data_IF_091709577205
#
_entry.id   IF_091709577205
#
_cell.length_a   1.000
_cell.length_b   1.000
_cell.length_c   1.000
_cell.angle_alpha   90.00
_cell.angle_beta   90.00
_cell.angle_gamma   90.00
#
_symmetry.space_group_name_H-M   'P 1'
#
loop_
_entity.id
_entity.type
_entity.pdbx_description
1 polymer ?
#
# COMPACT_ATOMS: atom_id res chain seq x y z
N UNK A 1 -15.85 25.34 2.46
CA UNK A 1 -15.79 23.70 1.81
C UNK A 1 -14.78 22.95 2.58
N UNK A 2 -15.21 22.49 3.52
CA UNK A 2 -13.47 21.75 3.91
C UNK A 2 -13.58 20.22 3.50
N UNK A 3 -12.67 20.10 2.78
CA UNK A 3 -12.11 18.63 1.79
C UNK A 3 -12.02 17.71 3.19
N UNK A 4 -13.01 16.90 3.16
CA UNK A 4 -13.08 16.30 4.67
C UNK A 4 -12.16 14.58 5.05
N UNK A 5 -10.75 15.72 4.62
CA UNK A 5 -9.49 14.72 4.87
C UNK A 5 -8.67 14.93 6.45
N UNK A 6 -8.52 14.29 7.21
CA UNK A 6 -8.57 14.39 8.53
C UNK A 6 -6.90 13.64 8.75
N UNK A 7 -5.72 14.22 8.97
CA UNK A 7 -4.40 14.28 9.08
C UNK A 7 -4.40 12.55 10.26
N UNK A 8 -5.50 12.20 10.85
CA UNK A 8 -5.50 10.97 11.69
C UNK A 8 -5.57 9.57 10.71
N UNK A 9 -5.79 10.10 9.75
CA UNK A 9 -6.32 8.30 9.10
C UNK A 9 -5.54 8.96 7.81
N UNK A 10 -5.41 7.54 7.57
CA UNK A 10 -4.59 7.34 5.82
C UNK A 10 -5.35 7.76 4.97
N UNK A 11 -5.09 8.06 3.89
CA UNK A 11 -5.29 9.02 2.60
C UNK A 11 -5.71 7.41 1.66
N UNK A 12 -4.45 6.22 1.75
CA UNK A 12 -4.49 5.02 1.10
C UNK A 12 -4.14 4.14 2.26
N UNK A 13 -4.67 3.14 2.36
CA UNK A 13 -4.38 2.16 3.70
C UNK A 13 -4.42 0.70 2.28
N UNK A 14 -3.57 -0.22 2.83
CA UNK A 14 -3.12 -1.21 2.01
C UNK A 14 -3.48 -2.50 3.23
N UNK A 15 -4.13 -3.69 3.54
CA UNK A 15 -4.00 -4.29 4.82
C UNK A 15 -4.07 -5.64 4.29
N UNK A 16 -2.84 -6.39 4.54
CA UNK A 16 -3.07 -7.94 3.96
C UNK A 16 -3.04 -8.02 2.51
N UNK A 17 -2.34 -6.93 1.61
CA UNK A 17 -2.96 -6.87 0.45
C UNK A 17 -1.63 -8.28 0.27
N UNK A 18 -2.47 -9.56 -0.32
CA UNK A 18 -1.98 -11.09 -1.48
C UNK A 18 -2.44 -10.95 -2.33
N UNK A 19 -1.31 -11.39 -3.56
CA UNK A 19 -1.97 -11.72 -5.14
C UNK A 19 -0.71 -13.30 -5.32
N UNK A 20 -1.25 -13.49 -6.41
CA UNK A 20 -0.84 -15.22 -6.80
C UNK A 20 -1.29 -15.33 -8.30
N UNK A 21 0.20 -15.22 -8.94
CA UNK A 21 -0.47 -15.92 -10.21
C UNK A 21 -0.24 -17.79 -10.51
N UNK A 22 -1.61 -18.32 -10.35
CA UNK A 22 -1.39 -19.67 -10.60
C UNK A 22 -1.16 -20.16 -8.81
N UNK A 23 0.03 -21.24 -8.52
CA UNK A 23 0.01 -21.39 -7.58
C UNK A 23 1.45 -20.73 -7.06
N UNK A 24 2.43 -19.69 -7.59
CA UNK A 24 3.04 -18.47 -7.30
C UNK A 24 2.46 -17.11 -6.62
N UNK A 25 2.84 -17.34 -5.20
CA UNK A 25 2.12 -16.07 -4.19
C UNK A 25 3.25 -14.89 -4.78
N UNK A 26 2.74 -14.02 -5.30
CA UNK A 26 3.98 -12.65 -5.71
C UNK A 26 3.81 -11.51 -4.26
N UNK A 27 2.53 -11.39 -4.02
CA UNK A 27 2.70 -10.24 -2.95
C UNK A 27 2.20 -11.34 -1.87
N UNK A 28 2.74 -11.62 -0.39
CA UNK A 28 2.78 -12.05 0.94
C UNK A 28 2.47 -11.60 2.18
N UNK A 29 1.17 -11.05 1.60
CA UNK A 29 0.63 -10.06 2.82
C UNK A 29 1.35 -9.09 3.07
N UNK A 30 0.95 -7.99 2.29
CA UNK A 30 1.78 -6.98 2.25
C UNK A 30 0.52 -5.43 3.19
N UNK A 31 1.02 -4.76 3.95
CA UNK A 31 0.27 -3.62 4.78
C UNK A 31 1.02 -2.37 4.69
N UNK A 32 0.59 -1.16 4.24
CA UNK A 32 1.34 -0.03 4.03
C UNK A 32 -0.31 1.33 4.85
N UNK A 33 0.16 2.01 5.30
CA UNK A 33 -0.44 3.34 5.48
C UNK A 33 0.21 4.36 4.82
N UNK A 34 -0.78 5.26 3.65
CA UNK A 34 -0.29 6.23 3.36
C UNK A 34 -0.81 7.58 3.66
N UNK A 35 -0.57 8.67 3.99
CA UNK A 35 -0.72 9.82 5.05
C UNK A 35 -0.78 10.94 4.28
N UNK A 36 -1.75 11.68 4.64
CA UNK A 36 -2.19 13.17 3.46
C UNK A 36 -0.41 13.87 3.55
N UNK A 37 0.07 14.07 2.56
CA UNK A 37 1.44 14.96 2.14
C UNK A 37 2.50 13.79 2.39
N UNK A 38 2.32 12.64 2.31
CA UNK A 38 3.62 11.64 2.61
C UNK A 38 3.57 11.17 1.12
N UNK A 39 5.11 11.11 0.54
CA UNK A 39 5.42 10.19 -0.53
C UNK A 39 6.61 8.93 -0.60
N UNK A 40 5.68 7.80 -0.82
CA UNK A 40 6.33 6.81 -0.28
C UNK A 40 7.05 6.42 -1.73
N UNK A 41 8.10 5.41 -1.97
CA UNK A 41 8.77 5.02 -2.91
C UNK A 41 8.83 3.38 -2.63
N UNK A 42 8.43 2.38 -3.74
CA UNK A 42 8.80 1.10 -3.48
C UNK A 42 9.91 0.90 -4.31
N UNK A 43 10.56 -0.27 -3.90
CA UNK A 43 12.26 -0.50 -4.46
C UNK A 43 11.99 -1.64 -4.24
N UNK A 44 12.45 -2.44 -5.28
CA UNK A 44 13.46 -4.29 -5.06
C UNK A 44 13.89 -4.14 -6.69
N UNK A 45 14.77 -5.13 -6.63
CA UNK A 45 14.84 -5.89 -7.89
C UNK A 45 13.53 -6.68 -8.70
N UNK A 46 13.68 -6.99 -10.10
CA UNK A 46 13.20 -6.99 -10.64
C UNK A 46 12.04 -8.12 -10.03
N UNK A 47 10.99 -8.53 -10.25
CA UNK A 47 10.12 -9.63 -9.94
C UNK A 47 10.00 -9.58 -8.26
N UNK A 48 10.10 -8.72 -7.47
CA UNK A 48 9.93 -8.81 -5.96
C UNK A 48 8.55 -8.46 -5.34
N UNK A 49 7.85 -8.04 -6.03
CA UNK A 49 6.08 -8.15 -5.76
C UNK A 49 5.03 -8.18 -6.73
#
# INVERSE_FOLDING_TARGET
>A
MANGWTTASPIVQLADVRKSFGTFEVLKGISLDVKKGEVICIIGPSGSG
#
